data_IF_285012558505
#
_entry.id   IF_285012558505
#
_cell.length_a   1.000
_cell.length_b   1.000
_cell.length_c   1.000
_cell.angle_alpha   90.00
_cell.angle_beta   90.00
_cell.angle_gamma   90.00
#
_symmetry.space_group_name_H-M   'P 1'
#
loop_
_entity.id
_entity.type
_entity.pdbx_description
1 polymer ?
#
# COMPACT_ATOMS: atom_id res chain seq x y z
N UNK A 1 39.97 -19.88 22.65
CA UNK A 1 38.45 -19.41 23.18
C UNK A 1 37.42 -19.89 21.84
N UNK A 2 36.90 -21.05 21.98
CA UNK A 2 36.16 -22.08 21.81
C UNK A 2 34.86 -20.81 20.57
N UNK A 3 35.14 -20.93 19.49
CA UNK A 3 33.78 -19.92 18.43
C UNK A 3 32.83 -21.14 18.62
N UNK A 4 31.72 -20.71 18.65
CA UNK A 4 30.38 -21.33 18.35
C UNK A 4 29.55 -21.44 17.73
N UNK A 5 29.62 -22.22 16.63
CA UNK A 5 28.91 -21.87 15.40
C UNK A 5 27.87 -22.89 15.85
N UNK A 6 26.71 -22.37 15.43
CA UNK A 6 25.30 -23.53 15.84
C UNK A 6 24.49 -23.46 14.67
N UNK A 7 25.23 -24.49 13.79
CA UNK A 7 24.65 -25.29 12.90
C UNK A 7 23.14 -25.74 13.45
N UNK A 8 22.25 -25.54 12.68
CA UNK A 8 20.89 -26.29 13.00
C UNK A 8 20.20 -26.37 11.32
N UNK A 9 20.40 -27.09 10.88
CA UNK A 9 19.34 -28.19 9.52
C UNK A 9 17.78 -28.72 10.30
N UNK A 10 16.73 -27.92 9.78
CA UNK A 10 16.29 -28.37 8.51
C UNK A 10 15.11 -27.60 8.42
N UNK A 11 14.05 -27.29 7.79
CA UNK A 11 12.81 -27.34 6.49
C UNK A 11 12.58 -25.51 6.03
N UNK A 12 12.87 -25.68 5.23
CA UNK A 12 12.37 -24.30 4.12
C UNK A 12 11.78 -22.99 4.49
N UNK A 13 12.53 -22.31 6.17
CA UNK A 13 12.87 -20.85 6.11
C UNK A 13 14.39 -20.45 5.86
N UNK A 14 14.44 -19.73 4.45
CA UNK A 14 15.19 -18.82 4.07
C UNK A 14 15.01 -17.70 5.35
N UNK A 15 15.25 -18.09 6.65
CA UNK A 15 15.42 -16.37 7.42
C UNK A 15 16.31 -15.66 6.52
N UNK A 16 15.73 -14.23 6.31
CA UNK A 16 16.03 -13.05 6.50
C UNK A 16 17.10 -12.49 6.82
N UNK A 17 18.42 -12.67 6.65
CA UNK A 17 19.20 -12.32 7.15
C UNK A 17 19.57 -10.84 7.38
N UNK A 18 19.59 -10.07 8.30
CA UNK A 18 20.06 -8.94 8.59
C UNK A 18 21.53 -9.00 9.36
N UNK A 19 22.66 -7.98 8.80
CA UNK A 19 23.57 -8.13 8.91
C UNK A 19 24.04 -6.41 8.47
N UNK A 20 23.47 -5.69 9.94
CA UNK A 20 24.14 -4.01 9.90
C UNK A 20 25.26 -4.03 9.46
N UNK A 21 26.77 -4.32 9.46
CA UNK A 21 27.68 -4.15 9.01
C UNK A 21 27.92 -4.26 7.59
N UNK A 22 27.21 -4.88 6.72
CA UNK A 22 27.39 -5.18 5.03
C UNK A 22 26.29 -3.84 4.65
N UNK A 23 27.01 -3.77 3.10
CA UNK A 23 26.54 -2.95 2.06
C UNK A 23 24.69 -3.25 2.23
N UNK A 24 24.20 -3.68 2.74
CA UNK A 24 22.53 -4.51 2.12
C UNK A 24 22.14 -4.81 3.04
N UNK A 25 22.32 -3.90 4.14
CA UNK A 25 22.05 -4.42 5.93
C UNK A 25 20.76 -5.67 5.39
N UNK A 26 19.94 -5.05 5.35
CA UNK A 26 18.42 -5.29 5.23
C UNK A 26 17.32 -5.57 3.97
N UNK A 27 16.48 -6.25 3.83
CA UNK A 27 15.54 -5.97 2.61
C UNK A 27 14.55 -5.38 2.69
N UNK A 28 14.22 -4.58 1.70
CA UNK A 28 13.80 -3.49 1.79
C UNK A 28 11.99 -4.22 1.79
N UNK A 29 11.20 -3.77 2.10
CA UNK A 29 9.87 -4.30 2.38
C UNK A 29 9.02 -3.75 1.60
N UNK A 30 8.23 -4.94 0.81
CA UNK A 30 7.32 -4.48 -0.13
C UNK A 30 8.17 -4.28 -2.00
N UNK A 31 9.93 -3.89 -1.38
CA UNK A 31 10.05 -3.61 -2.60
C UNK A 31 11.02 -4.80 -3.19
N UNK A 32 11.55 -5.92 -2.24
CA UNK A 32 13.09 -6.51 -2.50
C UNK A 32 12.46 -8.12 -2.35
N UNK A 33 11.09 -8.57 -1.52
CA UNK A 33 10.71 -9.43 -1.15
C UNK A 33 9.23 -9.96 -1.36
N UNK A 34 8.75 -10.99 -1.64
CA UNK A 34 7.36 -11.10 -1.59
C UNK A 34 6.92 -11.98 0.06
N UNK A 35 7.92 -11.75 1.02
CA UNK A 35 7.09 -12.29 2.15
C UNK A 35 7.78 -12.25 3.25
N UNK A 36 7.69 -11.37 4.30
CA UNK A 36 8.10 -10.87 5.37
C UNK A 36 7.39 -11.94 6.94
N UNK A 37 8.35 -12.95 7.02
CA UNK A 37 7.98 -13.59 8.29
C UNK A 37 7.72 -12.89 9.52
N UNK A 38 6.88 -12.90 10.47
CA UNK A 38 6.67 -11.97 11.67
C UNK A 38 8.02 -12.20 12.53
N UNK A 39 9.07 -12.81 12.01
CA UNK A 39 10.15 -13.07 12.72
C UNK A 39 10.93 -12.09 12.20
N UNK A 40 11.00 -11.49 10.76
CA UNK A 40 11.52 -11.15 10.33
C UNK A 40 11.53 -9.11 10.97
N UNK A 41 10.10 -8.75 11.29
CA UNK A 41 10.04 -7.37 11.60
C UNK A 41 10.48 -7.11 13.07
N UNK A 42 10.25 -8.22 13.85
CA UNK A 42 10.55 -7.81 15.19
C UNK A 42 11.94 -7.81 15.33
N UNK A 43 12.72 -8.26 14.45
CA UNK A 43 14.50 -8.47 14.39
C UNK A 43 14.45 -7.19 14.18
N UNK A 44 13.95 -6.41 12.97
CA UNK A 44 13.89 -4.80 12.52
C UNK A 44 13.99 -3.67 13.82
N UNK A 45 11.78 -3.91 13.74
CA UNK A 45 12.18 -3.24 15.52
C UNK A 45 13.25 -3.30 16.32
N UNK A 46 14.10 -4.53 16.59
CA UNK A 46 15.01 -4.59 18.26
C UNK A 46 16.39 -4.35 17.76
N UNK A 47 16.50 -3.73 16.19
CA UNK A 47 17.61 -3.51 15.11
C UNK A 47 17.64 -2.02 15.14
N UNK A 48 16.53 -1.33 15.22
CA UNK A 48 16.50 0.14 14.67
C UNK A 48 17.51 0.92 15.64
N UNK A 49 17.36 0.87 17.23
CA UNK A 49 18.25 1.46 18.23
C UNK A 49 19.61 0.60 18.28
N UNK A 50 19.69 -0.11 17.77
CA UNK A 50 21.27 -0.44 17.35
C UNK A 50 21.80 -0.26 16.16
N UNK A 51 21.12 0.77 15.32
CA UNK A 51 21.70 1.23 13.74
C UNK A 51 22.87 2.42 14.50
N UNK A 52 23.87 2.70 13.93
CA UNK A 52 24.72 3.82 14.01
C UNK A 52 23.91 4.69 13.09
N UNK A 53 24.33 3.93 11.33
CA UNK A 53 24.07 5.31 10.87
C UNK A 53 21.96 5.42 10.74
N UNK A 54 22.59 6.52 10.78
CA UNK A 54 21.19 7.13 10.46
C UNK A 54 19.81 7.01 9.25
N UNK A 55 20.77 6.92 8.72
CA UNK A 55 19.24 7.01 7.14
C UNK A 55 19.41 5.57 6.77
N UNK A 56 20.03 4.72 7.64
CA UNK A 56 19.64 2.80 7.84
C UNK A 56 18.24 3.08 8.61
N UNK A 57 18.73 4.20 9.88
CA UNK A 57 17.73 3.89 11.11
C UNK A 57 16.19 4.48 10.34
N UNK A 58 16.77 5.61 10.03
CA UNK A 58 15.09 6.07 8.96
C UNK A 58 14.65 5.10 8.07
N UNK A 59 15.17 4.63 7.18
CA UNK A 59 14.94 3.47 6.16
C UNK A 59 14.18 2.44 6.37
N UNK A 60 14.65 1.53 7.79
CA UNK A 60 13.89 0.70 9.00
C UNK A 60 12.48 1.13 9.38
N UNK A 61 12.83 2.62 9.43
CA UNK A 61 11.57 3.00 10.42
C UNK A 61 10.56 2.87 9.49
N UNK A 62 10.53 3.88 8.19
CA UNK A 62 9.87 4.18 7.49
C UNK A 62 9.84 2.43 6.50
N UNK A 63 10.12 1.26 6.81
CA UNK A 63 9.70 0.50 6.30
C UNK A 63 8.59 -0.36 6.98
N UNK A 64 8.79 0.06 8.42
CA UNK A 64 8.07 -0.72 9.64
C UNK A 64 6.62 -0.12 9.52
N UNK A 65 7.01 1.23 9.80
CA UNK A 65 5.51 2.21 9.25
C UNK A 65 4.38 1.98 7.93
N UNK A 66 5.37 1.96 6.98
CA UNK A 66 4.49 1.25 5.52
C UNK A 66 4.29 -0.04 6.48
N UNK A 67 5.04 -1.05 6.49
CA UNK A 67 3.94 -2.19 7.10
C UNK A 67 3.01 -2.44 8.25
N UNK A 68 2.92 -1.88 8.92
CA UNK A 68 2.14 -1.20 9.86
C UNK A 68 0.67 -0.83 8.97
N UNK A 69 0.86 -0.17 8.01
CA UNK A 69 -0.04 0.86 7.34
C UNK A 69 -0.76 0.26 6.84
N UNK A 70 -1.28 -0.89 6.88
CA UNK A 70 -1.61 -1.98 5.69
C UNK A 70 -2.48 -2.54 7.34
N UNK A 71 -2.02 -2.82 8.21
CA UNK A 71 -2.55 -3.47 9.34
C UNK A 71 -2.92 -2.94 10.57
N UNK A 72 -2.71 -1.90 10.89
CA UNK A 72 -2.83 -1.16 12.44
C UNK A 72 -2.51 0.64 11.67
N UNK A 73 -3.73 1.64 11.87
CA UNK A 73 -2.68 3.04 11.43
C UNK A 73 -2.48 3.28 12.66
N UNK A 74 -2.09 3.57 13.93
CA UNK A 74 -1.96 3.21 15.27
C UNK A 74 -0.79 3.35 15.10
N UNK A 75 -0.38 1.70 14.97
CA UNK A 75 1.05 1.96 15.07
C UNK A 75 1.74 2.19 13.72
N UNK A 76 1.41 2.47 12.83
CA UNK A 76 1.82 2.66 12.10
C UNK A 76 2.17 4.49 11.95
N UNK A 77 1.32 5.14 12.54
CA UNK A 77 1.69 6.54 12.80
C UNK A 77 2.40 6.76 13.89
N UNK A 78 2.75 6.05 14.99
CA UNK A 78 3.89 6.11 15.88
C UNK A 78 5.34 6.19 15.72
N UNK A 79 5.42 4.85 14.69
CA UNK A 79 6.30 4.73 14.02
C UNK A 79 7.12 5.56 13.13
N UNK A 80 5.86 6.34 12.25
CA UNK A 80 6.38 7.88 11.79
C UNK A 80 6.52 8.73 12.37
N UNK A 81 5.91 8.87 13.60
CA UNK A 81 6.44 10.04 14.79
C UNK A 81 7.67 10.36 14.89
N UNK A 82 8.16 8.42 15.35
CA UNK A 82 9.48 8.07 15.71
C UNK A 82 10.52 8.43 14.50
N UNK A 83 10.35 8.81 14.06
CA UNK A 83 11.25 8.95 12.74
C UNK A 83 10.86 10.54 12.16
N UNK A 84 9.86 11.24 12.41
CA UNK A 84 10.13 12.59 12.22
C UNK A 84 10.65 13.14 13.40
N UNK A 85 10.59 12.70 14.09
CA UNK A 85 10.96 13.12 15.33
C UNK A 85 12.92 13.35 15.47
N UNK A 86 13.12 12.13 15.39
CA UNK A 86 14.77 12.03 14.84
C UNK A 86 15.25 12.71 13.73
N UNK A 87 14.48 12.50 12.34
CA UNK A 87 14.99 13.77 11.37
C UNK A 87 15.13 15.13 11.49
N UNK A 88 13.74 15.42 12.13
CA UNK A 88 14.06 16.97 12.94
C UNK A 88 15.22 16.88 13.61
N UNK A 89 15.42 16.64 14.90
CA UNK A 89 16.42 16.15 15.36
C UNK A 89 17.83 16.42 14.80
N UNK A 90 18.10 15.84 13.54
CA UNK A 90 19.51 15.59 12.87
C UNK A 90 19.06 16.39 11.93
N UNK A 91 18.26 17.11 11.88
CA UNK A 91 18.08 18.24 10.51
C UNK A 91 17.91 17.29 9.17
N UNK A 92 17.68 16.29 9.25
CA UNK A 92 17.76 15.37 7.95
C UNK A 92 16.81 15.82 6.97
N UNK A 93 16.62 16.64 6.28
CA UNK A 93 15.05 17.49 5.51
C UNK A 93 14.66 16.08 4.74
N UNK A 94 16.10 15.84 3.78
CA UNK A 94 15.46 14.34 2.88
C UNK A 94 14.27 13.31 3.70
N UNK A 95 14.56 13.14 4.70
CA UNK A 95 13.66 12.00 5.33
C UNK A 95 12.75 12.63 5.82
N UNK A 96 12.72 13.67 6.69
CA UNK A 96 11.68 14.27 7.12
C UNK A 96 10.66 14.39 6.19
N UNK A 97 11.09 14.81 4.39
CA UNK A 97 9.94 14.63 3.59
C UNK A 97 9.45 13.28 3.68
N UNK A 98 10.54 12.01 3.28
CA UNK A 98 9.92 11.02 3.42
C UNK A 98 9.06 9.93 4.16
N UNK A 99 9.34 10.54 5.13
CA UNK A 99 8.31 10.63 6.85
C UNK A 99 6.83 11.21 6.33
N UNK A 100 6.82 12.12 5.84
CA UNK A 100 5.89 13.45 5.72
C UNK A 100 4.70 12.84 4.73
N UNK A 101 5.30 11.94 3.38
CA UNK A 101 4.56 11.32 2.49
C UNK A 101 4.14 10.29 3.27
N UNK A 102 4.68 9.23 4.30
CA UNK A 102 4.11 8.15 4.85
C UNK A 102 2.97 8.72 5.98
N UNK A 103 3.16 9.34 6.62
CA UNK A 103 2.27 10.70 7.24
C UNK A 103 0.90 10.92 6.50
N UNK A 104 1.11 11.14 5.15
CA UNK A 104 0.26 11.08 4.37
C UNK A 104 -0.75 10.39 4.00
N UNK A 105 -0.05 9.57 3.41
CA UNK A 105 -0.63 8.26 3.50
C UNK A 105 -1.82 7.64 4.84
N UNK A 106 -0.87 7.48 5.74
CA UNK A 106 -1.80 6.93 7.00
C UNK A 106 -2.88 7.81 7.49
N UNK A 107 -2.71 9.53 7.48
CA UNK A 107 -3.96 10.41 7.71
C UNK A 107 -5.09 10.48 6.66
N UNK A 108 -4.56 9.88 5.16
CA UNK A 108 -5.49 9.62 3.98
C UNK A 108 -6.18 8.44 4.47
N UNK A 109 -5.79 7.23 5.18
CA UNK A 109 -6.81 6.23 5.53
C UNK A 109 -7.25 6.52 7.02
N UNK A 110 -6.84 7.61 7.45
CA UNK A 110 -7.69 7.96 8.43
C UNK A 110 -8.72 9.16 8.19
N UNK A 111 -9.54 9.26 7.15
CA UNK A 111 -10.03 10.54 6.27
C UNK A 111 -9.98 11.58 7.11
N UNK A 112 -8.87 12.14 7.24
CA UNK A 112 -7.88 13.03 8.05
C UNK A 112 -7.63 13.94 6.73
N UNK A 113 -8.56 14.22 5.62
CA UNK A 113 -7.87 14.91 4.45
C UNK A 113 -7.46 16.20 4.64
N UNK A 114 -7.56 17.15 5.44
CA UNK A 114 -6.80 18.48 5.08
C UNK A 114 -5.34 18.17 5.62
N UNK A 115 -5.23 17.38 7.47
CA UNK A 115 -4.17 17.32 7.39
C UNK A 115 -2.98 16.39 6.46
N UNK A 116 -3.50 15.54 5.88
CA UNK A 116 -2.51 14.70 4.61
C UNK A 116 -2.32 16.04 3.82
N UNK A 117 -3.12 16.96 3.10
CA UNK A 117 -2.79 17.41 2.39
C UNK A 117 -1.58 18.82 2.63
N UNK A 118 -1.83 19.29 3.81
CA UNK A 118 -0.83 19.79 4.66
C UNK A 118 0.75 19.37 4.56
N UNK A 119 0.23 18.05 5.25
CA UNK A 119 1.62 17.48 5.28
C UNK A 119 2.44 16.66 4.07
N UNK A 120 1.83 16.86 2.87
CA UNK A 120 2.15 15.85 1.71
C UNK A 120 2.33 17.44 1.06
N UNK A 121 2.14 18.44 0.97
CA UNK A 121 2.41 19.90 0.10
C UNK A 121 3.99 20.16 0.69
N UNK A 122 3.95 19.99 2.49
CA UNK A 122 4.70 20.46 2.62
C UNK A 122 6.25 19.47 2.95
N UNK A 123 6.31 18.29 2.31
CA UNK A 123 7.12 16.96 2.32
C UNK A 123 7.42 17.30 -0.03
N UNK A 124 6.98 18.20 -0.28
CA UNK A 124 7.38 18.58 -1.50
C UNK A 124 8.57 19.23 -1.68
N UNK A 125 8.93 20.08 -0.94
CA UNK A 125 10.23 20.57 -1.35
C UNK A 125 11.07 20.15 -0.59
N UNK A 126 11.34 18.87 0.25
CA UNK A 126 12.48 18.38 0.81
C UNK A 126 12.62 16.90 -0.18
N UNK A 127 11.68 16.75 -0.43
CA UNK A 127 12.48 15.39 -1.19
C UNK A 127 13.07 15.54 -2.90
N UNK A 128 13.41 14.31 -3.14
CA UNK A 128 13.83 14.00 -4.40
C UNK A 128 12.97 13.81 -5.63
N UNK A 129 13.40 13.92 -6.60
CA UNK A 129 12.32 14.19 -8.11
C UNK A 129 12.17 12.21 -7.90
N UNK A 130 12.98 11.36 -7.93
CA UNK A 130 12.63 10.21 -7.61
C UNK A 130 11.49 9.82 -6.52
N UNK A 131 11.31 10.56 -5.66
CA UNK A 131 9.92 10.64 -4.48
C UNK A 131 9.01 11.10 -5.04
N UNK A 132 8.74 11.80 -6.20
CA UNK A 132 7.66 12.79 -6.92
C UNK A 132 6.79 11.58 -7.18
N UNK A 133 7.00 10.83 -7.80
CA UNK A 133 5.71 10.28 -8.35
C UNK A 133 4.80 9.32 -7.22
N UNK A 134 5.39 9.08 -5.96
CA UNK A 134 4.55 8.59 -4.86
C UNK A 134 4.10 9.91 -4.44
N UNK A 135 4.92 10.68 -4.14
CA UNK A 135 3.99 11.85 -3.58
C UNK A 135 2.54 12.41 -4.37
N UNK A 136 2.14 12.50 -5.51
CA UNK A 136 1.60 12.97 -6.19
C UNK A 136 0.28 11.83 -6.12
N UNK A 137 0.86 10.51 -6.39
CA UNK A 137 -0.23 9.59 -6.14
C UNK A 137 -1.02 9.81 -4.92
N UNK A 138 -0.31 10.21 -3.83
CA UNK A 138 -0.70 10.36 -2.07
C UNK A 138 -1.48 12.21 -2.88
N UNK A 139 -1.37 13.07 -3.20
CA UNK A 139 -1.94 14.33 -3.07
C UNK A 139 -2.80 13.51 -4.47
N UNK A 140 -3.06 13.38 -5.11
CA UNK A 140 -4.07 12.91 -6.13
C UNK A 140 -5.84 12.10 -5.06
N UNK A 141 -4.64 10.75 -4.27
CA UNK A 141 -5.76 10.40 -2.93
C UNK A 141 -6.46 10.93 -2.21
N UNK A 142 -5.87 12.54 -2.08
CA UNK A 142 -6.48 13.38 -1.25
C UNK A 142 -7.89 14.28 -1.79
N UNK A 143 -7.08 14.71 -3.30
CA UNK A 143 -8.63 15.53 -4.08
C UNK A 143 -9.63 14.23 -4.55
N UNK A 144 -9.01 12.73 -4.82
CA UNK A 144 -9.81 11.86 -5.22
C UNK A 144 -11.12 11.77 -3.86
N UNK A 145 -10.43 11.49 -2.86
CA UNK A 145 -11.44 11.13 -1.33
C UNK A 145 -12.24 12.76 -1.39
N UNK A 146 -11.93 13.61 -1.73
CA UNK A 146 -12.55 15.65 -1.89
C UNK A 146 -13.71 15.10 -3.33
N UNK A 147 -13.83 14.02 -3.89
CA UNK A 147 -14.64 14.09 -5.17
C UNK A 147 -13.93 15.00 -6.04
N UNK A 148 -12.70 15.49 -5.96
CA UNK A 148 -12.38 16.60 -7.17
C UNK A 148 -11.55 15.43 -8.16
N UNK A 149 -12.24 14.65 -8.60
CA UNK A 149 -11.40 13.46 -9.74
C UNK A 149 -10.97 14.02 -10.98
N UNK A 150 -11.26 15.47 -11.61
CA UNK A 150 -10.41 15.76 -12.76
C UNK A 150 -8.87 16.31 -11.49
N UNK A 151 -9.15 16.89 -10.43
CA UNK A 151 -7.42 17.17 -10.14
C UNK A 151 -6.93 15.71 -9.76
N UNK A 152 -7.72 14.88 -9.62
CA UNK A 152 -7.41 13.69 -8.74
C UNK A 152 -6.13 13.17 -10.07
N UNK A 153 -6.74 12.98 -11.59
CA UNK A 153 -6.11 12.67 -12.70
C UNK A 153 -5.31 13.26 -13.01
N UNK A 154 -5.60 14.71 -13.05
CA UNK A 154 -4.08 15.09 -13.35
C UNK A 154 -3.32 15.28 -12.41
N UNK A 155 -3.20 14.83 -11.01
CA UNK A 155 -2.03 14.17 -10.60
C UNK A 155 -1.04 12.70 -10.82
N UNK A 156 -2.62 11.63 -11.56
CA UNK A 156 -1.98 10.48 -12.05
C UNK A 156 -1.17 11.05 -12.94
N UNK A 157 -1.51 11.93 -13.64
CA UNK A 157 -1.04 12.19 -15.16
C UNK A 157 0.60 12.63 -14.48
N UNK A 158 0.80 13.57 -14.03
CA UNK A 158 1.82 14.26 -13.54
C UNK A 158 3.06 12.91 -12.82
N UNK A 159 2.44 12.28 -12.44
CA UNK A 159 3.02 11.16 -11.86
C UNK A 159 3.54 10.12 -13.02
N UNK A 160 2.60 9.81 -13.86
CA UNK A 160 2.99 8.73 -15.37
C UNK A 160 3.91 9.68 -15.94
N UNK A 161 4.12 11.17 -16.15
CA UNK A 161 4.94 11.73 -16.55
C UNK A 161 6.60 11.47 -16.15
N UNK A 162 6.54 11.68 -14.75
CA UNK A 162 7.54 11.75 -14.16
C UNK A 162 7.86 10.48 -14.19
N UNK A 163 7.26 9.35 -14.15
CA UNK A 163 7.80 8.12 -13.98
C UNK A 163 8.59 7.54 -15.62
N UNK A 164 7.82 7.71 -16.20
CA UNK A 164 7.75 7.73 -17.37
C UNK A 164 9.88 8.11 -17.96
N UNK A 165 9.67 9.28 -17.40
CA UNK A 165 11.43 10.54 -17.58
C UNK A 165 12.39 9.25 -16.52
N UNK A 166 12.34 8.90 -15.39
CA UNK A 166 12.71 8.48 -14.50
C UNK A 166 12.94 6.94 -14.86
N UNK A 167 12.28 6.01 -15.84
CA UNK A 167 12.34 4.86 -16.25
C UNK A 167 11.60 3.75 -15.05
N UNK A 168 10.63 4.15 -14.40
CA UNK A 168 10.14 4.13 -13.42
C UNK A 168 8.82 2.90 -13.65
N UNK A 169 9.28 1.60 -14.19
CA UNK A 169 8.38 0.81 -14.08
C UNK A 169 7.05 0.62 -13.57
N UNK A 170 7.26 0.44 -11.89
CA UNK A 170 6.63 0.43 -10.71
C UNK A 170 5.62 1.72 -10.77
N UNK A 171 5.94 2.81 -10.85
CA UNK A 171 5.84 3.86 -10.79
C UNK A 171 4.71 4.56 -11.91
N UNK A 172 4.95 3.96 -12.86
CA UNK A 172 4.15 3.92 -14.51
C UNK A 172 3.19 2.91 -13.92
N UNK A 173 3.12 1.95 -13.55
CA UNK A 173 1.80 0.90 -13.53
C UNK A 173 1.26 1.50 -12.29
N UNK A 174 1.76 1.97 -11.25
CA UNK A 174 0.84 2.87 -10.09
C UNK A 174 0.20 3.82 -10.62
N UNK A 175 0.22 4.00 -11.42
CA UNK A 175 -0.22 5.78 -12.49
C UNK A 175 -1.30 5.20 -13.27
N UNK A 176 -1.47 4.05 -14.11
CA UNK A 176 -2.23 3.20 -14.84
C UNK A 176 -3.05 2.61 -14.05
N UNK A 177 -3.20 2.36 -12.66
CA UNK A 177 -4.15 1.53 -11.65
C UNK A 177 -4.73 3.17 -10.78
N UNK A 178 -3.85 4.18 -10.95
CA UNK A 178 -4.47 5.47 -10.35
C UNK A 178 -5.54 5.55 -11.56
N UNK A 179 -5.00 5.72 -12.39
CA UNK A 179 -6.47 6.25 -14.24
C UNK A 179 -7.40 5.06 -14.02
N UNK A 180 -7.72 4.14 -14.09
CA UNK A 180 -7.96 3.01 -13.94
C UNK A 180 -9.31 3.40 -12.73
N UNK A 181 -8.64 3.57 -11.59
CA UNK A 181 -9.74 3.14 -10.46
C UNK A 181 -10.29 5.27 -10.94
N UNK A 182 -10.23 6.10 -11.22
CA UNK A 182 -10.63 7.45 -11.62
C UNK A 182 -11.56 7.32 -12.65
N UNK A 183 -11.32 6.43 -13.74
CA UNK A 183 -12.60 6.47 -14.81
C UNK A 183 -13.26 5.16 -14.25
N UNK A 184 -12.86 4.59 -13.51
CA UNK A 184 -13.84 3.52 -12.73
C UNK A 184 -15.26 4.25 -11.75
N UNK A 185 -14.67 5.33 -10.80
CA UNK A 185 -15.57 6.21 -10.24
C UNK A 185 -15.97 7.24 -10.96
N UNK A 186 -16.23 7.86 -12.51
CA UNK A 186 -16.70 7.90 -13.48
C UNK A 186 -17.71 7.50 -13.95
N UNK A 187 -17.98 6.49 -13.80
CA UNK A 187 -18.39 5.06 -14.77
C UNK A 187 -18.52 5.04 -15.87
N UNK A 188 -16.84 5.06 -16.63
CA UNK A 188 -16.16 4.91 -17.60
C UNK A 188 -15.51 3.61 -17.46
N UNK A 189 -16.30 2.41 -17.40
CA UNK A 189 -15.66 1.24 -17.17
C UNK A 189 -14.72 0.94 -18.48
N UNK A 190 -14.75 0.62 -19.48
CA UNK A 190 -14.27 0.52 -20.42
C UNK A 190 -12.82 0.92 -20.56
N UNK A 191 -12.50 2.14 -20.51
CA UNK A 191 -11.47 2.93 -20.52
C UNK A 191 -11.27 2.92 -18.91
N UNK A 192 -11.49 2.31 -17.79
CA UNK A 192 -10.96 2.08 -16.69
C UNK A 192 -10.37 0.46 -16.60
N UNK A 193 -10.77 -0.01 -17.46
CA UNK A 193 -10.54 -1.77 -17.88
C UNK A 193 -9.20 -1.43 -18.48
N UNK A 194 -9.03 -0.53 -19.25
CA UNK A 194 -7.99 -0.22 -20.74
C UNK A 194 -7.00 -0.14 -19.64
N UNK A 195 -6.72 1.01 -18.71
CA UNK A 195 -5.92 1.33 -18.15
C UNK A 195 -5.17 0.40 -16.80
N UNK A 196 -6.14 -0.19 -16.39
CA UNK A 196 -5.90 -1.12 -15.11
C UNK A 196 -5.28 -2.98 -15.73
N UNK A 197 -5.72 -2.75 -17.37
CA UNK A 197 -4.95 -4.45 -17.67
C UNK A 197 -3.65 -3.86 -18.33
N UNK A 198 -3.55 -2.33 -18.30
CA UNK A 198 -2.12 -1.70 -18.74
C UNK A 198 -1.21 -1.93 -17.33
N UNK A 199 -2.08 -1.57 -16.55
CA UNK A 199 -1.08 -1.62 -14.97
C UNK A 199 -1.15 -3.43 -14.31
N UNK A 200 -2.18 -4.16 -15.38
CA UNK A 200 -1.65 -5.61 -14.69
C UNK A 200 -0.35 -6.08 -15.48
N UNK A 201 -0.09 -5.82 -16.39
CA UNK A 201 1.03 -6.14 -17.42
C UNK A 201 2.16 -5.69 -16.96
N UNK A 202 2.29 -4.53 -16.55
CA UNK A 202 3.62 -4.25 -16.00
C UNK A 202 4.06 -4.99 -14.70
N UNK A 203 2.61 -4.95 -14.06
CA UNK A 203 3.24 -5.85 -12.51
C UNK A 203 3.42 -7.26 -12.80
N UNK A 204 2.99 -8.00 -13.36
CA UNK A 204 3.10 -9.67 -13.82
C UNK A 204 4.64 -9.76 -14.50
N UNK A 205 4.98 -8.53 -15.12
CA UNK A 205 6.25 -8.05 -16.03
C UNK A 205 7.36 -8.39 -14.91
N UNK A 206 6.86 -7.22 -14.02
CA UNK A 206 7.93 -7.19 -12.70
C UNK A 206 7.96 -9.31 -11.65
N UNK A 207 7.33 -9.25 -11.71
CA UNK A 207 7.20 -10.80 -11.14
C UNK A 207 7.19 -10.67 -9.72
N UNK A 208 6.17 -9.46 -8.97
CA UNK A 208 6.73 -9.43 -7.86
C UNK A 208 4.59 -8.93 -7.27
N UNK A 209 4.32 -9.64 -6.45
CA UNK A 209 3.14 -10.16 -6.26
C UNK A 209 2.68 -9.08 -5.10
N UNK A 210 3.03 -7.47 -4.85
CA UNK A 210 3.17 -6.10 -3.48
C UNK A 210 1.28 -6.15 -4.10
N UNK A 211 1.12 -5.26 -2.61
CA UNK A 211 -0.23 -4.80 -2.24
C UNK A 211 0.13 -3.60 -3.07
N UNK A 212 0.65 -2.99 -4.02
CA UNK A 212 0.47 -1.98 -5.31
C UNK A 212 -0.41 -3.06 -6.44
N UNK A 213 0.62 -4.35 -7.11
CA UNK A 213 -0.57 -5.09 -7.25
C UNK A 213 -1.94 -5.69 -6.77
N UNK A 214 -2.17 -6.28 -5.84
CA UNK A 214 -3.32 -6.09 -4.74
C UNK A 214 -4.51 -4.81 -5.59
N UNK A 215 -4.25 -4.21 -5.24
CA UNK A 215 -4.89 -2.44 -5.09
C UNK A 215 -5.26 -2.96 -6.79
N UNK A 216 -4.52 -3.35 -7.56
CA UNK A 216 -4.80 -2.98 -9.12
C UNK A 216 -5.84 -4.31 -9.71
N UNK A 217 -5.70 -5.21 -8.89
CA UNK A 217 -6.51 -6.21 -9.32
C UNK A 217 -7.83 -5.91 -8.83
N UNK A 218 -8.44 -5.25 -7.69
CA UNK A 218 -9.08 -4.78 -7.17
C UNK A 218 -10.07 -4.03 -7.80
N UNK A 219 -9.15 -2.87 -8.76
CA UNK A 219 -9.60 -1.59 -9.38
C UNK A 219 -10.52 -2.52 -10.55
N UNK A 220 -9.34 -3.21 -11.26
CA UNK A 220 -9.96 -4.36 -12.60
C UNK A 220 -11.08 -5.09 -12.40
N UNK A 221 -10.95 -5.63 -11.00
CA UNK A 221 -12.05 -6.55 -10.65
C UNK A 221 -13.65 -5.24 -10.77
N UNK A 222 -13.30 -4.41 -10.36
CA UNK A 222 -14.47 -3.46 -9.99
C UNK A 222 -15.08 -2.97 -11.28
N UNK A 223 -13.78 -2.60 -12.30
CA UNK A 223 -14.41 -2.31 -14.01
C UNK A 223 -15.71 -3.25 -14.48
N UNK A 224 -14.58 -4.30 -14.62
CA UNK A 224 -15.74 -5.97 -14.90
C UNK A 224 -16.83 -5.85 -14.04
N UNK A 225 -16.57 -5.88 -12.87
CA UNK A 225 -18.61 -6.29 -12.25
C UNK A 225 -19.25 -4.93 -12.81
N UNK A 226 -18.59 -3.98 -12.48
CA UNK A 226 -19.99 -2.34 -13.41
C UNK A 226 -20.35 -2.88 -14.75
N UNK A 227 -19.23 -4.04 -15.66
CA UNK A 227 -19.71 -3.47 -16.72
C UNK A 227 -20.46 -5.24 -16.99
N UNK A 228 -20.89 -5.75 -15.98
CA UNK A 228 -21.69 -7.31 -16.03
C UNK A 228 -20.44 -8.46 -16.31
N UNK A 229 -19.38 -8.54 -16.77
CA UNK A 229 -18.73 -9.53 -16.60
C UNK A 229 -17.98 -10.39 -15.02
N UNK A 230 -19.41 -10.92 -14.76
CA UNK A 230 -19.11 -10.94 -13.04
C UNK A 230 -17.97 -12.31 -12.47
N UNK A 231 -17.60 -13.40 -13.76
CA UNK A 231 -16.89 -14.04 -13.20
C UNK A 231 -15.69 -13.58 -13.09
N UNK A 232 -15.01 -12.84 -14.63
CA UNK A 232 -13.74 -11.94 -14.66
C UNK A 232 -13.85 -11.01 -13.03
N UNK A 233 -14.86 -10.30 -12.71
CA UNK A 233 -14.61 -9.63 -11.63
C UNK A 233 -14.41 -10.78 -10.82
N UNK A 234 -14.61 -11.78 -10.47
CA UNK A 234 -14.36 -12.72 -9.08
C UNK A 234 -12.98 -13.01 -9.12
N UNK A 235 -12.82 -13.78 -10.64
CA UNK A 235 -11.25 -13.78 -10.83
C UNK A 235 -10.26 -13.11 -10.26
N UNK A 236 -10.44 -11.94 -10.58
CA UNK A 236 -9.56 -10.65 -10.24
C UNK A 236 -9.74 -10.46 -8.76
N UNK A 237 -10.64 -10.26 -8.03
CA UNK A 237 -11.27 -10.05 -6.52
C UNK A 237 -10.41 -11.38 -5.73
N UNK A 238 -10.14 -12.45 -6.32
CA UNK A 238 -9.78 -13.90 -5.53
C UNK A 238 -8.57 -13.74 -5.76
N UNK A 239 -7.96 -13.46 -6.72
CA UNK A 239 -6.39 -12.78 -6.30
C UNK A 239 -5.91 -11.78 -5.74
N UNK A 240 -6.81 -10.85 -5.59
CA UNK A 240 -6.58 -10.02 -4.48
C UNK A 240 -6.72 -9.91 -3.20
N UNK A 241 -7.52 -10.85 -2.91
CA UNK A 241 -7.75 -11.24 -1.72
C UNK A 241 -6.48 -12.45 -1.25
N UNK A 242 -5.97 -13.27 -2.47
CA UNK A 242 -5.24 -14.17 -1.69
C UNK A 242 -3.07 -13.44 -1.16
N UNK A 243 -3.47 -11.75 -2.25
CA UNK A 243 -2.42 -11.48 -2.02
C UNK A 243 -2.63 -10.77 -0.51
N UNK A 244 -4.00 -9.54 -0.82
CA UNK A 244 -4.21 -8.88 0.63
C UNK A 244 -4.13 -9.67 1.85
N UNK A 245 -4.32 -11.17 2.14
CA UNK A 245 -4.13 -11.94 3.23
C UNK A 245 -2.81 -12.20 3.41
N UNK A 246 -2.37 -12.82 2.88
CA UNK A 246 -0.59 -12.73 2.52
C UNK A 246 0.29 -11.39 3.44
N UNK A 247 -0.39 -9.76 2.99
CA UNK A 247 0.45 -9.00 3.05
C UNK A 247 -0.28 -8.65 4.05
N UNK A 248 -1.56 -9.00 4.57
CA UNK A 248 -2.53 -8.17 5.56
C UNK A 248 -2.73 -6.29 5.38
N UNK A 249 -3.48 -6.44 4.06
CA UNK A 249 -3.55 -5.22 3.57
C UNK A 249 -5.55 -5.21 3.46
N UNK A 250 -5.61 -5.05 4.89
CA UNK A 250 -6.48 -5.04 5.30
C UNK A 250 -8.31 -4.23 4.86
N UNK A 251 -7.10 -2.87 4.68
CA UNK A 251 -8.02 -1.94 4.31
C UNK A 251 -8.71 -2.16 2.61
N UNK A 252 -7.97 -2.93 1.58
CA UNK A 252 -8.16 -3.12 0.30
C UNK A 252 -9.24 -4.81 0.67
N UNK A 253 -9.05 -5.51 1.60
CA UNK A 253 -9.63 -6.52 1.50
C UNK A 253 -10.79 -6.42 2.34
N UNK A 254 -11.03 -5.28 3.14
CA UNK A 254 -12.66 -4.57 3.53
C UNK A 254 -13.10 -4.34 2.39
N UNK A 255 -12.74 -3.12 1.20
CA UNK A 255 -13.05 -2.70 -0.12
C UNK A 255 -13.49 -4.09 -0.79
N UNK A 256 -12.64 -5.25 -1.08
CA UNK A 256 -13.19 -6.55 -1.71
C UNK A 256 -14.26 -7.15 -1.30
N UNK A 257 -14.46 -7.06 -0.23
CA UNK A 257 -15.63 -8.20 0.38
C UNK A 257 -16.84 -7.23 0.21
N UNK A 258 -16.30 -5.68 0.75
CA UNK A 258 -17.96 -5.00 0.24
C UNK A 258 -18.49 -4.92 -1.09
N UNK A 259 -17.39 -5.34 -2.24
CA UNK A 259 -17.88 -5.24 -3.41
C UNK A 259 -18.58 -6.55 -3.69
N UNK A 260 -17.63 -7.91 -3.09
CA UNK A 260 -18.64 -8.92 -3.24
C UNK A 260 -19.62 -9.31 -2.87
N UNK A 261 -20.25 -8.76 -0.97
CA UNK A 261 -21.46 -8.44 -0.78
C UNK A 261 -22.59 -8.17 -2.26
N UNK A 262 -21.94 -6.92 -2.15
CA UNK A 262 -22.93 -6.35 -3.48
C UNK A 262 -23.16 -7.57 -4.60
N UNK A 263 -21.80 -7.98 -5.10
CA UNK A 263 -22.75 -8.94 -6.21
C UNK A 263 -22.70 -10.15 -5.71
N UNK A 264 -22.58 -10.65 -4.65
CA UNK A 264 -23.47 -12.16 -4.37
C UNK A 264 -24.85 -11.42 -3.75
N UNK A 265 -25.08 -10.54 -3.24
CA UNK A 265 -26.45 -10.22 -3.16
C UNK A 265 -27.29 -9.98 -4.70
N UNK A 266 -26.67 -9.22 -5.35
CA UNK A 266 -27.25 -9.20 -6.85
C UNK A 266 -27.69 -10.72 -7.45
N UNK A 267 -26.70 -11.20 -7.42
CA UNK A 267 -26.98 -13.02 -8.13
C UNK A 267 -28.07 -13.92 -7.18
N UNK A 268 -28.56 -13.29 -6.06
CA UNK A 268 -29.65 -14.24 -5.14
C UNK A 268 -28.70 -15.14 -4.01
N UNK A 269 -27.75 -14.41 -3.91
CA UNK A 269 -26.89 -15.89 -3.38
C UNK A 269 -26.37 -15.37 -1.98
N UNK A 270 -27.65 -14.69 -1.29
CA UNK A 270 -27.38 -14.38 0.08
C UNK A 270 -26.45 -14.97 1.30
N UNK A 271 -26.29 -16.09 1.18
CA UNK A 271 -25.69 -16.68 1.97
C UNK A 271 -23.82 -16.40 2.43
N UNK A 272 -23.51 -16.31 0.15
CA UNK A 272 -22.41 -15.72 -0.12
C UNK A 272 -22.04 -14.24 0.35
N UNK A 273 -22.85 -13.94 0.32
CA UNK A 273 -23.13 -12.06 1.01
C UNK A 273 -23.32 -11.86 2.30
N UNK A 274 -23.67 -12.79 2.83
CA UNK A 274 -23.44 -12.29 4.59
C UNK A 274 -22.17 -13.05 5.13
N UNK A 275 -21.41 -14.07 4.60
CA UNK A 275 -20.23 -14.46 4.49
C UNK A 275 -19.06 -13.01 4.15
N UNK A 276 -19.09 -12.91 2.82
CA UNK A 276 -18.43 -11.52 2.78
C UNK A 276 -18.92 -10.07 3.31
N UNK A 277 -19.99 -9.70 4.08
CA UNK A 277 -20.21 -8.80 5.07
C UNK A 277 -19.58 -8.91 5.95
N UNK A 278 -19.32 -10.14 6.65
CA UNK A 278 -18.51 -10.28 7.91
C UNK A 278 -17.00 -10.60 7.45
N UNK A 279 -16.08 -11.00 6.20
CA UNK A 279 -15.15 -10.68 5.92
C UNK A 279 -15.19 -9.30 5.86
N UNK A 280 -15.70 -8.50 5.44
CA UNK A 280 -15.18 -7.24 5.69
C UNK A 280 -15.75 -6.46 6.81
N UNK A 281 -16.25 -6.92 7.73
CA UNK A 281 -16.44 -6.10 9.16
C UNK A 281 -15.26 -6.31 9.79
N UNK A 282 -14.94 -7.92 9.79
CA UNK A 282 -13.65 -8.52 9.99
C UNK A 282 -12.14 -7.76 9.88
N UNK A 283 -12.11 -7.31 8.94
CA UNK A 283 -10.82 -6.55 8.15
C UNK A 283 -10.94 -5.21 8.63
N UNK A 284 -12.23 -4.75 8.50
CA UNK A 284 -12.11 -3.15 8.93
C UNK A 284 -11.66 -3.05 10.86
N UNK A 285 -12.30 -4.24 11.49
CA UNK A 285 -11.97 -4.16 12.86
C UNK A 285 -10.11 -4.37 13.03
N UNK A 286 -10.10 -5.57 12.34
CA UNK A 286 -8.44 -5.80 12.22
C UNK A 286 -7.43 -4.46 12.18
N UNK A 287 -7.88 -3.48 11.02
CA UNK A 287 -7.58 -2.53 10.71
C UNK A 287 -7.30 -1.16 11.73
N UNK A 288 -8.36 -1.54 12.36
CA UNK A 288 -8.69 -0.41 13.64
C UNK A 288 -9.34 1.27 13.19
N UNK A 289 -9.91 0.85 12.33
CA UNK A 289 -10.66 2.07 11.41
C UNK A 289 -11.79 2.17 11.61
N UNK A 290 -12.58 3.52 12.45
CA UNK A 290 -14.14 3.38 12.53
C UNK A 290 -14.82 3.84 11.01
N UNK A 291 -13.92 4.79 10.00
CA UNK A 291 -14.44 4.87 8.95
C UNK A 291 -14.84 3.45 7.87
N UNK A 292 -13.89 2.49 7.94
CA UNK A 292 -13.95 1.76 7.40
C UNK A 292 -14.92 0.71 8.08
N UNK A 293 -15.20 0.68 9.51
CA UNK A 293 -16.17 0.05 10.11
C UNK A 293 -17.22 -0.01 9.61
N UNK A 294 -17.82 1.22 10.05
CA UNK A 294 -18.95 2.33 9.25
C UNK A 294 -19.11 1.55 7.97
N UNK A 295 -18.19 1.56 7.21
CA UNK A 295 -18.69 1.47 5.55
C UNK A 295 -19.16 -0.10 5.02
N UNK A 296 -18.57 -1.16 6.44
CA UNK A 296 -18.51 -2.25 6.14
C UNK A 296 -19.68 -2.66 6.55
N UNK A 297 -20.45 -1.88 7.80
CA UNK A 297 -21.84 -2.35 8.19
C UNK A 297 -22.76 -1.80 7.59
N UNK A 298 -22.50 -0.94 6.11
CA UNK A 298 -23.75 -0.12 5.40
C UNK A 298 -23.45 -1.02 4.06
N UNK A 299 -23.15 -2.04 3.83
CA UNK A 299 -22.81 -2.77 2.67
C UNK A 299 -23.50 -4.21 3.11
#
# INVERSE_FOLDING_TARGET
>A
MITISFLFCTWNGTGQIIDLNSKQPYKKVFVETDNFGTSYLSILEDAVDKVQNDTLKFSILNDLAYYWHTRNLNTALDFTKKGLALTRKSRNELWEGRFQITQGAILLRMEKLDSANVVLEDAKEKVLQQDLPFLNTQLGYVFERRGELDKAADYALISLDLAEKLGDKKAIALAYSDLSNLFWKQSKFEKGLEFGLKSVKLFEERGLNDLDYDFTLYVVGNNYLDLGEHQEALNYFNHAIAIGERYGFYNNLSDIYISLTNLHAYLGQYKKAEEAGKNAVKYAELLNNNFMLMRSWLS
#
